data_IF_569844217100
#
_entry.id   IF_569844217100
#
_cell.length_a   1.000
_cell.length_b   1.000
_cell.length_c   1.000
_cell.angle_alpha   90.00
_cell.angle_beta   90.00
_cell.angle_gamma   90.00
#
_symmetry.space_group_name_H-M   'P 1'
#
loop_
_entity.id
_entity.type
_entity.pdbx_description
1 polymer ?
#
# COMPACT_ATOMS: atom_id res chain seq x y z
N UNK A 1 7.64 7.81 0.29
CA UNK A 1 7.25 8.12 -1.37
C UNK A 1 6.73 9.48 -1.26
N UNK A 2 6.91 9.88 -2.93
CA UNK A 2 6.58 11.08 -3.15
C UNK A 2 5.11 11.28 -3.53
N UNK A 3 4.84 12.52 -3.53
CA UNK A 3 3.34 12.53 -3.94
C UNK A 3 2.39 12.21 -5.08
N UNK A 4 3.48 12.48 -5.79
CA UNK A 4 3.25 11.82 -7.45
C UNK A 4 2.70 10.32 -7.42
N UNK A 5 3.59 9.49 -6.56
CA UNK A 5 2.95 7.84 -6.65
C UNK A 5 1.43 7.15 -6.08
N UNK A 6 1.05 8.50 -5.13
CA UNK A 6 -0.24 8.27 -4.90
C UNK A 6 -1.28 8.70 -6.12
N UNK A 7 -1.05 9.36 -6.98
CA UNK A 7 -1.88 9.70 -7.45
C UNK A 7 -2.07 8.45 -8.97
N UNK A 8 -0.76 7.88 -9.15
CA UNK A 8 -0.42 6.58 -10.14
C UNK A 8 -1.79 5.53 -9.95
N UNK A 9 -0.71 5.22 -8.52
CA UNK A 9 -1.95 4.10 -7.63
C UNK A 9 -3.13 4.80 -7.51
N UNK A 10 -4.01 5.56 -7.61
CA UNK A 10 -5.27 5.69 -7.57
C UNK A 10 -5.94 5.95 -9.02
N UNK A 11 -4.75 6.15 -10.16
CA UNK A 11 -4.97 5.48 -11.39
C UNK A 11 -4.93 3.99 -12.04
N UNK A 12 -4.30 3.00 -10.83
CA UNK A 12 -4.18 1.86 -11.16
C UNK A 12 -5.50 1.21 -11.05
N UNK A 13 -5.67 0.21 -11.47
CA UNK A 13 -6.75 -0.96 -11.36
C UNK A 13 -6.94 -1.80 -9.54
N UNK A 14 -8.12 -2.13 -9.11
CA UNK A 14 -7.81 -2.80 -7.97
C UNK A 14 -7.12 -3.98 -7.80
N UNK A 15 -6.90 -4.64 -9.19
CA UNK A 15 -6.17 -6.03 -9.27
C UNK A 15 -5.01 -5.53 -9.00
N UNK A 16 -4.38 -4.95 -9.79
CA UNK A 16 -2.83 -3.94 -10.19
C UNK A 16 -2.40 -3.66 -8.50
N UNK A 17 -3.79 -2.62 -7.98
CA UNK A 17 -2.86 -2.17 -6.37
C UNK A 17 -2.95 -3.85 -5.27
N UNK A 18 -3.57 -4.71 -5.69
CA UNK A 18 -3.63 -5.99 -4.85
C UNK A 18 -2.53 -6.67 -4.69
N UNK A 19 -1.78 -6.67 -6.26
CA UNK A 19 -0.84 -7.54 -6.83
C UNK A 19 0.50 -6.81 -6.03
N UNK A 20 0.28 -4.81 -6.36
CA UNK A 20 1.67 -4.26 -5.78
C UNK A 20 1.56 -4.58 -4.41
N UNK A 21 0.46 -4.69 -3.81
CA UNK A 21 0.77 -4.49 -2.79
C UNK A 21 1.10 -6.13 -1.82
N UNK A 22 0.28 -7.45 -2.29
CA UNK A 22 1.85 -8.41 -2.45
C UNK A 22 3.61 -8.23 -2.60
N UNK A 23 3.38 -7.72 -3.24
CA UNK A 23 4.96 -7.52 -3.24
C UNK A 23 5.86 -6.62 -2.49
N UNK A 24 4.97 -5.60 -1.96
CA UNK A 24 5.52 -4.78 -1.02
C UNK A 24 5.74 -5.37 0.46
N UNK A 25 4.80 -6.01 0.50
CA UNK A 25 4.98 -7.34 1.77
C UNK A 25 5.65 -8.28 2.02
N UNK A 26 6.26 -8.55 0.32
CA UNK A 26 7.05 -9.65 0.44
C UNK A 26 8.38 -9.11 0.89
N UNK A 27 8.44 -7.83 0.03
CA UNK A 27 9.77 -6.72 0.17
C UNK A 27 9.85 -6.40 1.93
N UNK A 28 9.13 -5.94 2.31
CA UNK A 28 9.18 -5.72 3.77
C UNK A 28 8.99 -7.30 5.30
N UNK A 29 9.16 -7.95 4.36
CA UNK A 29 9.53 -9.47 5.16
C UNK A 29 10.87 -9.94 4.65
N UNK A 30 11.24 -9.43 3.95
CA UNK A 30 12.58 -9.82 3.68
C UNK A 30 13.56 -8.54 4.10
N UNK A 31 12.74 -7.37 4.10
CA UNK A 31 13.54 -6.22 4.86
C UNK A 31 13.66 -6.32 6.85
N UNK A 32 12.53 -6.84 7.19
CA UNK A 32 12.59 -7.36 8.42
C UNK A 32 13.67 -8.66 8.87
N UNK A 33 13.53 -9.59 8.09
CA UNK A 33 14.75 -11.04 8.44
C UNK A 33 16.04 -10.05 7.56
N UNK A 34 16.65 -9.32 7.01
CA UNK A 34 17.48 -8.47 7.09
C UNK A 34 18.26 -7.58 8.33
N UNK A 35 17.06 -6.94 8.97
CA UNK A 35 17.01 -6.21 9.92
C UNK A 35 17.47 -7.27 11.52
N UNK A 36 17.16 -8.08 10.83
CA UNK A 36 16.63 -9.08 12.50
C UNK A 36 18.47 -9.95 12.22
N UNK A 37 19.05 -10.03 11.17
CA UNK A 37 20.03 -10.49 10.79
C UNK A 37 21.10 -9.58 10.96
N UNK A 38 21.07 -8.04 11.67
CA UNK A 38 21.75 -7.02 11.66
C UNK A 38 22.84 -6.52 10.48
N UNK A 39 22.23 -7.12 9.56
CA UNK A 39 22.98 -6.28 7.90
C UNK A 39 22.32 -5.43 7.14
N UNK A 40 21.01 -4.78 7.66
CA UNK A 40 20.24 -4.04 7.26
C UNK A 40 21.31 -2.62 6.83
N UNK A 41 21.71 -2.14 5.80
CA UNK A 41 22.52 -0.98 5.47
C UNK A 41 21.38 0.31 5.66
N UNK A 42 19.70 0.13 5.70
CA UNK A 42 18.97 1.30 5.26
C UNK A 42 17.71 0.87 5.64
N UNK A 43 18.09 1.53 7.77
CA UNK A 43 16.65 1.48 8.06
C UNK A 43 15.52 2.33 7.68
N UNK A 44 15.87 3.14 7.00
CA UNK A 44 14.50 3.90 6.88
C UNK A 44 13.93 3.65 5.70
N UNK A 45 14.14 2.45 5.03
CA UNK A 45 13.28 2.10 3.76
C UNK A 45 12.15 1.55 4.51
N UNK A 46 12.30 0.41 5.62
CA UNK A 46 11.64 -0.54 5.90
C UNK A 46 10.00 0.65 6.73
N UNK A 47 10.24 1.77 7.07
CA UNK A 47 9.53 2.52 7.41
C UNK A 47 8.70 3.11 6.21
N UNK A 48 9.26 3.54 5.04
CA UNK A 48 8.67 4.00 3.86
C UNK A 48 7.78 2.57 3.36
N UNK A 49 8.41 1.71 2.73
CA UNK A 49 7.71 0.60 2.74
C UNK A 49 6.34 0.34 3.33
N UNK A 50 6.00 0.34 4.99
CA UNK A 50 5.30 0.28 5.51
C UNK A 50 3.83 1.48 5.72
N UNK A 51 4.55 2.56 5.34
CA UNK A 51 3.67 4.05 4.78
C UNK A 51 3.18 3.40 3.62
N UNK A 52 3.81 2.87 2.32
CA UNK A 52 2.97 2.85 1.18
C UNK A 52 2.38 1.83 1.12
N UNK A 53 2.32 0.86 1.99
CA UNK A 53 1.22 -0.40 2.05
C UNK A 53 -0.07 0.38 2.74
N UNK A 54 0.52 0.89 3.91
CA UNK A 54 -0.90 1.86 4.49
C UNK A 54 -1.37 2.68 3.21
N UNK A 55 -1.07 3.62 2.47
CA UNK A 55 -1.52 4.36 1.37
C UNK A 55 -2.56 3.32 0.72
N UNK A 56 -1.71 2.28 0.27
CA UNK A 56 -2.89 1.10 -0.84
C UNK A 56 -3.74 1.07 -0.09
N UNK A 57 -3.70 0.55 1.29
CA UNK A 57 -5.22 0.26 1.65
C UNK A 57 -6.08 1.54 1.99
N UNK A 58 -5.52 2.58 2.32
CA UNK A 58 -6.24 4.00 2.65
C UNK A 58 -7.19 3.95 0.87
N UNK A 59 -6.90 4.14 -0.10
CA UNK A 59 -7.44 3.99 -1.35
C UNK A 59 -8.57 3.10 -1.45
N UNK A 60 -7.91 1.59 -1.40
CA UNK A 60 -9.09 0.43 -1.52
C UNK A 60 -10.38 0.57 -0.77
N UNK A 61 -9.96 1.12 0.76
CA UNK A 61 -11.13 1.75 1.65
C UNK A 61 -11.82 2.73 1.24
N UNK A 62 -11.44 4.28 0.71
CA UNK A 62 -11.65 4.73 0.26
C UNK A 62 -12.89 4.55 -1.02
N UNK A 63 -12.47 3.57 -1.77
CA UNK A 63 -13.10 2.80 -3.15
C UNK A 63 -14.40 2.16 -2.58
N UNK A 64 -14.33 1.42 -2.01
CA UNK A 64 -15.22 0.51 -0.81
C UNK A 64 -16.09 1.60 -0.24
N UNK A 65 -15.86 2.95 0.37
CA UNK A 65 -17.12 3.57 1.12
C UNK A 65 -17.50 4.48 0.09
N UNK A 66 -17.54 4.78 -0.88
CA UNK A 66 -18.19 5.30 -2.22
C UNK A 66 -18.69 4.33 -2.95
N UNK A 67 -18.46 3.25 -2.82
CA UNK A 67 -19.38 2.39 -3.57
C UNK A 67 -20.71 2.10 -2.28
N UNK A 68 -20.24 1.58 -1.11
CA UNK A 68 -21.22 1.77 -0.37
C UNK A 68 -22.49 3.04 -0.02
N UNK A 69 -21.56 4.14 -0.19
CA UNK A 69 -22.34 5.36 -0.42
C UNK A 69 -23.91 5.37 -1.18
N UNK A 70 -22.97 5.08 -2.36
CA UNK A 70 -24.23 5.29 -3.52
C UNK A 70 -25.35 4.26 -3.59
N UNK A 71 -25.36 3.12 -2.82
CA UNK A 71 -26.28 1.98 -2.83
C UNK A 71 -26.92 2.48 -1.47
N UNK A 72 -26.52 3.36 -0.40
CA UNK A 72 -27.28 3.64 0.50
C UNK A 72 -28.48 4.85 0.09
N UNK A 73 -28.22 5.80 -0.92
CA UNK A 73 -28.76 6.46 -2.09
C UNK A 73 -30.02 6.39 -2.61
N UNK A 74 -29.87 4.72 -2.55
CA UNK A 74 -31.39 4.34 -3.82
C UNK A 74 -31.74 3.51 -2.66
N UNK A 75 -32.01 3.46 -1.64
CA UNK A 75 -32.62 2.74 -1.10
C UNK A 75 -33.63 3.53 -0.05
#
# INVERSE_FOLDING_TARGET
MNKKDIIELRAKTEKELTQVLADFQMTLAKARMEKKAGKLQNTSSVGTIADDIARIKTILRERQLTATQQKKETE
#
